data_IF_442525835817
#
_entry.id   IF_442525835817
#
_cell.length_a   1.000
_cell.length_b   1.000
_cell.length_c   1.000
_cell.angle_alpha   90.00
_cell.angle_beta   90.00
_cell.angle_gamma   90.00
#
_symmetry.space_group_name_H-M   'P 1'
#
loop_
_entity.id
_entity.type
_entity.pdbx_description
1 polymer ?
2 polymer ?
3 water ?
#
# COMPACT_ATOMS: atom_id res chain seq x y z
N UNK A 6 3.05 6.10 -14.84
CA UNK A 6 2.77 5.86 -13.43
C UNK A 6 1.27 5.69 -13.18
N UNK A 7 0.89 5.52 -11.90
CA UNK A 7 -0.52 5.33 -11.53
C UNK A 7 -0.79 5.83 -10.11
N UNK A 8 -1.75 6.74 -9.96
CA UNK A 8 -2.08 7.28 -8.64
C UNK A 8 -3.53 7.03 -8.24
N UNK A 9 -3.75 6.91 -6.93
CA UNK A 9 -5.09 6.68 -6.41
C UNK A 9 -5.17 7.18 -4.96
N UNK A 10 -6.36 7.12 -4.37
CA UNK A 10 -6.57 7.58 -3.00
C UNK A 10 -6.87 6.41 -2.07
N UNK A 11 -6.42 6.52 -0.82
CA UNK A 11 -6.66 5.48 0.17
C UNK A 11 -6.23 5.92 1.56
N UNK A 12 -6.84 5.34 2.59
CA UNK A 12 -6.44 5.63 3.96
C UNK A 12 -5.34 4.61 4.23
N UNK A 13 -4.24 5.08 4.82
CA UNK A 13 -3.11 4.21 5.09
C UNK A 13 -3.02 3.73 6.53
N UNK A 14 -2.59 2.47 6.68
CA UNK A 14 -2.39 1.83 7.97
C UNK A 14 -1.14 0.95 7.90
N UNK A 15 -0.61 0.63 9.08
CA UNK A 15 0.53 -0.26 9.24
C UNK A 15 0.14 -1.19 10.39
N UNK A 16 0.53 -2.45 10.31
CA UNK A 16 0.20 -3.40 11.37
C UNK A 16 0.97 -2.94 12.61
N UNK A 17 0.42 -3.17 13.80
CA UNK A 17 1.12 -2.77 15.02
C UNK A 17 2.37 -3.64 15.16
N UNK A 18 3.51 -3.02 15.46
CA UNK A 18 4.78 -3.73 15.61
C UNK A 18 4.88 -4.76 16.73
N UNK A 19 4.17 -4.53 17.84
CA UNK A 19 4.24 -5.45 18.97
C UNK A 19 3.62 -6.83 18.72
N UNK A 20 2.37 -6.85 18.30
CA UNK A 20 1.66 -8.10 18.05
C UNK A 20 1.41 -8.38 16.58
N UNK A 21 1.68 -7.38 15.74
CA UNK A 21 1.46 -7.53 14.31
C UNK A 21 0.08 -8.15 14.05
N UNK A 22 -0.94 -7.60 14.71
CA UNK A 22 -2.31 -8.06 14.53
C UNK A 22 -3.25 -6.89 14.27
N UNK A 23 -3.06 -5.81 15.02
CA UNK A 23 -3.90 -4.63 14.91
C UNK A 23 -3.39 -3.61 13.90
N UNK A 24 -4.31 -2.85 13.32
CA UNK A 24 -3.96 -1.83 12.34
C UNK A 24 -3.87 -0.45 12.98
N UNK A 25 -2.81 0.27 12.64
CA UNK A 25 -2.58 1.61 13.16
C UNK A 25 -2.68 2.59 12.00
N UNK A 26 -3.60 3.55 12.09
CA UNK A 26 -3.74 4.52 10.99
C UNK A 26 -2.46 5.36 10.80
N UNK A 27 -1.98 5.40 9.56
CA UNK A 27 -0.79 6.15 9.20
C UNK A 27 -1.14 7.56 8.75
N UNK A 28 -2.30 7.67 8.10
CA UNK A 28 -2.78 8.97 7.63
C UNK A 28 -4.03 9.31 8.43
N UNK A 29 -4.39 10.59 8.47
CA UNK A 29 -5.56 11.02 9.22
C UNK A 29 -6.78 11.16 8.32
N UNK A 30 -6.56 10.93 7.03
CA UNK A 30 -7.61 11.06 6.03
C UNK A 30 -7.06 10.31 4.81
N UNK A 31 -7.79 10.31 3.71
CA UNK A 31 -7.29 9.63 2.53
C UNK A 31 -6.09 10.43 2.00
N UNK A 32 -5.13 9.73 1.41
CA UNK A 32 -3.95 10.38 0.86
C UNK A 32 -3.67 9.74 -0.48
N UNK A 33 -2.91 10.44 -1.32
CA UNK A 33 -2.56 9.92 -2.63
C UNK A 33 -1.50 8.84 -2.49
N UNK A 34 -1.68 7.74 -3.22
CA UNK A 34 -0.75 6.62 -3.20
C UNK A 34 -0.42 6.36 -4.67
N UNK A 35 0.86 6.33 -5.01
CA UNK A 35 1.25 6.13 -6.40
C UNK A 35 2.29 5.05 -6.69
N UNK A 36 2.17 4.43 -7.86
CA UNK A 36 3.12 3.43 -8.33
C UNK A 36 4.01 4.25 -9.23
N UNK A 37 5.31 4.20 -9.00
CA UNK A 37 6.24 5.01 -9.78
C UNK A 37 7.51 4.25 -10.14
N UNK A 38 7.92 4.31 -11.41
CA UNK A 38 9.15 3.65 -11.85
C UNK A 38 10.28 4.65 -11.60
N UNK A 39 11.22 4.27 -10.75
CA UNK A 39 12.35 5.15 -10.44
C UNK A 39 13.48 4.91 -11.42
N UNK A 40 13.61 5.79 -12.41
CA UNK A 40 14.64 5.65 -13.43
C UNK A 40 16.08 5.75 -12.90
N UNK A 41 16.25 6.14 -11.64
CA UNK A 41 17.59 6.24 -11.07
C UNK A 41 18.02 4.91 -10.44
N UNK A 42 17.05 4.07 -10.07
CA UNK A 42 17.32 2.78 -9.46
C UNK A 42 16.80 1.64 -10.31
N UNK A 43 16.05 1.96 -11.36
CA UNK A 43 15.48 0.95 -12.24
C UNK A 43 14.63 -0.08 -11.48
N UNK A 44 13.77 0.41 -10.60
CA UNK A 44 12.87 -0.45 -9.83
C UNK A 44 11.53 0.24 -9.73
N UNK A 45 10.49 -0.55 -9.53
CA UNK A 45 9.17 0.04 -9.33
C UNK A 45 8.92 0.32 -7.86
N UNK A 46 8.29 1.42 -7.57
CA UNK A 46 8.09 1.79 -6.17
C UNK A 46 6.66 2.26 -5.92
N UNK A 47 6.24 2.09 -4.66
CA UNK A 47 4.93 2.52 -4.22
C UNK A 47 5.25 3.59 -3.19
N UNK A 48 4.76 4.80 -3.42
CA UNK A 48 5.02 5.90 -2.51
C UNK A 48 3.76 6.65 -2.13
N UNK A 49 3.78 7.22 -0.93
CA UNK A 49 2.66 8.00 -0.44
C UNK A 49 3.25 9.05 0.47
N UNK A 50 3.02 10.29 0.11
CA UNK A 50 3.56 11.40 0.90
C UNK A 50 2.44 12.14 1.63
N UNK A 51 2.72 12.49 2.85
CA UNK A 51 1.75 13.23 3.64
C UNK A 51 2.52 14.26 4.43
N UNK A 52 2.50 15.49 3.94
CA UNK A 52 3.23 16.55 4.60
C UNK A 52 4.70 16.28 4.38
N UNK A 53 5.47 16.25 5.47
CA UNK A 53 6.91 16.00 5.41
C UNK A 53 7.19 14.52 5.66
N UNK A 54 6.14 13.69 5.65
CA UNK A 54 6.28 12.27 5.91
C UNK A 54 6.11 11.45 4.64
N UNK A 55 6.98 10.49 4.48
CA UNK A 55 6.89 9.51 3.42
C UNK A 55 6.31 8.32 4.15
N UNK A 56 4.98 8.26 4.21
CA UNK A 56 4.30 7.20 4.95
C UNK A 56 4.36 5.83 4.28
N UNK A 57 4.69 5.81 2.99
CA UNK A 57 4.88 4.55 2.27
C UNK A 57 6.06 4.83 1.35
N UNK A 58 7.04 3.92 1.35
CA UNK A 58 8.24 4.03 0.52
C UNK A 58 8.64 2.58 0.28
N UNK A 59 7.80 1.86 -0.45
CA UNK A 59 8.04 0.46 -0.69
C UNK A 59 8.56 0.12 -2.08
N UNK A 60 9.64 -0.64 -2.14
CA UNK A 60 10.20 -1.04 -3.43
C UNK A 60 9.60 -2.40 -3.76
N UNK A 61 9.02 -2.52 -4.95
CA UNK A 61 8.41 -3.79 -5.33
C UNK A 61 9.45 -4.84 -5.69
N UNK A 62 9.40 -5.95 -4.97
CA UNK A 62 10.29 -7.09 -5.16
C UNK A 62 9.48 -8.25 -5.75
N UNK A 63 10.10 -9.07 -6.61
CA UNK A 63 9.38 -10.20 -7.21
C UNK A 63 8.76 -11.19 -6.22
N UNK A 64 9.21 -11.18 -4.97
CA UNK A 64 8.63 -12.10 -3.99
C UNK A 64 7.67 -11.37 -3.05
N UNK A 65 7.13 -10.25 -3.52
CA UNK A 65 6.17 -9.49 -2.73
C UNK A 65 4.77 -9.79 -3.24
N UNK A 66 3.81 -9.75 -2.33
CA UNK A 66 2.43 -10.05 -2.70
C UNK A 66 1.43 -9.09 -2.11
N UNK A 67 0.40 -8.78 -2.89
CA UNK A 67 -0.67 -7.90 -2.44
C UNK A 67 -1.90 -8.77 -2.18
N UNK A 68 -2.44 -8.68 -0.97
CA UNK A 68 -3.61 -9.47 -0.62
C UNK A 68 -4.85 -8.60 -0.50
N UNK A 69 -5.92 -8.98 -1.20
CA UNK A 69 -7.19 -8.25 -1.13
C UNK A 69 -7.92 -8.88 0.04
N UNK A 70 -7.67 -8.37 1.24
CA UNK A 70 -8.29 -8.92 2.43
C UNK A 70 -9.82 -8.87 2.45
N UNK A 71 -10.40 -7.79 1.95
CA UNK A 71 -11.84 -7.65 1.93
C UNK A 71 -12.31 -6.87 0.71
N UNK A 72 -13.55 -6.43 0.74
CA UNK A 72 -14.11 -5.68 -0.37
C UNK A 72 -13.38 -4.36 -0.62
N UNK A 73 -12.94 -3.68 0.44
CA UNK A 73 -12.29 -2.38 0.30
C UNK A 73 -10.96 -2.23 1.06
N UNK A 74 -10.31 -3.34 1.39
CA UNK A 74 -9.03 -3.30 2.13
C UNK A 74 -8.02 -4.29 1.53
N UNK A 75 -6.82 -3.81 1.23
CA UNK A 75 -5.77 -4.65 0.68
C UNK A 75 -4.50 -4.43 1.50
N UNK A 76 -3.55 -5.36 1.40
CA UNK A 76 -2.32 -5.25 2.17
C UNK A 76 -1.12 -5.99 1.59
N UNK A 77 0.07 -5.56 1.98
CA UNK A 77 1.29 -6.21 1.52
C UNK A 77 2.42 -6.00 2.53
N UNK A 78 3.21 -7.04 2.71
CA UNK A 78 4.33 -7.00 3.63
C UNK A 78 5.52 -6.39 2.88
N UNK A 79 6.30 -5.58 3.59
CA UNK A 79 7.49 -4.96 3.01
C UNK A 79 8.59 -5.23 4.02
N UNK A 80 9.40 -6.25 3.76
CA UNK A 80 10.46 -6.60 4.69
C UNK A 80 11.49 -5.49 4.87
N UNK A 81 11.72 -4.69 3.83
CA UNK A 81 12.69 -3.60 3.93
C UNK A 81 12.24 -2.56 4.94
N UNK A 82 10.97 -2.20 4.90
CA UNK A 82 10.41 -1.21 5.83
C UNK A 82 10.08 -1.85 7.17
N UNK A 83 10.21 -3.18 7.24
CA UNK A 83 9.94 -3.95 8.45
C UNK A 83 8.51 -3.76 8.92
N UNK A 84 7.57 -3.80 7.99
CA UNK A 84 6.17 -3.61 8.37
C UNK A 84 5.25 -4.20 7.32
N UNK A 85 3.96 -3.98 7.50
CA UNK A 85 2.97 -4.47 6.56
C UNK A 85 2.05 -3.28 6.36
N UNK A 86 1.87 -2.89 5.11
CA UNK A 86 1.00 -1.77 4.81
C UNK A 86 -0.40 -2.27 4.53
N UNK A 87 -1.38 -1.47 4.94
CA UNK A 87 -2.78 -1.80 4.70
C UNK A 87 -3.43 -0.57 4.10
N UNK A 88 -4.20 -0.74 3.03
CA UNK A 88 -4.86 0.39 2.37
C UNK A 88 -6.38 0.19 2.34
N UNK A 89 -7.11 1.21 2.79
CA UNK A 89 -8.56 1.17 2.77
C UNK A 89 -9.04 2.04 1.61
N UNK A 90 -9.87 1.49 0.73
CA UNK A 90 -10.34 2.23 -0.43
C UNK A 90 -11.79 2.66 -0.32
N UNK A 91 -12.18 3.58 -1.19
CA UNK A 91 -13.54 4.11 -1.22
C UNK A 91 -14.50 3.12 -1.90
N UNK A 92 -13.94 2.18 -2.66
CA UNK A 92 -14.75 1.18 -3.33
C UNK A 92 -13.94 -0.07 -3.64
N UNK A 93 -14.63 -1.16 -3.96
CA UNK A 93 -13.94 -2.40 -4.30
C UNK A 93 -13.32 -2.23 -5.67
N UNK A 94 -13.89 -1.32 -6.45
CA UNK A 94 -13.40 -1.03 -7.78
C UNK A 94 -11.97 -0.51 -7.69
N UNK A 95 -11.76 0.47 -6.82
CA UNK A 95 -10.44 1.05 -6.64
C UNK A 95 -9.47 0.04 -6.05
N UNK A 96 -9.96 -0.80 -5.14
CA UNK A 96 -9.12 -1.84 -4.54
C UNK A 96 -8.63 -2.77 -5.63
N UNK A 97 -9.52 -3.09 -6.57
CA UNK A 97 -9.19 -3.99 -7.67
C UNK A 97 -8.16 -3.44 -8.64
N UNK A 98 -8.30 -2.18 -9.05
CA UNK A 98 -7.32 -1.64 -9.99
C UNK A 98 -5.98 -1.51 -9.29
N UNK A 99 -5.99 -1.25 -7.98
CA UNK A 99 -4.73 -1.14 -7.27
C UNK A 99 -4.04 -2.50 -7.27
N UNK A 100 -4.80 -3.54 -6.95
CA UNK A 100 -4.26 -4.90 -6.92
C UNK A 100 -3.73 -5.37 -8.29
N UNK A 101 -4.45 -5.05 -9.37
CA UNK A 101 -4.02 -5.47 -10.70
C UNK A 101 -2.73 -4.76 -11.11
N UNK A 102 -2.58 -3.50 -10.72
CA UNK A 102 -1.37 -2.76 -11.07
C UNK A 102 -0.19 -3.32 -10.28
N UNK A 103 -0.45 -3.73 -9.04
CA UNK A 103 0.60 -4.29 -8.19
C UNK A 103 1.24 -5.48 -8.92
N UNK A 104 0.39 -6.35 -9.45
CA UNK A 104 0.86 -7.53 -10.16
C UNK A 104 1.51 -7.16 -11.49
N UNK A 105 0.95 -6.16 -12.16
CA UNK A 105 1.48 -5.71 -13.44
C UNK A 105 2.90 -5.17 -13.29
N UNK A 106 3.08 -4.24 -12.36
CA UNK A 106 4.38 -3.63 -12.13
C UNK A 106 5.36 -4.60 -11.47
N UNK A 107 4.82 -5.63 -10.84
CA UNK A 107 5.66 -6.64 -10.21
C UNK A 107 6.20 -7.52 -11.34
N UNK A 108 5.33 -7.88 -12.28
CA UNK A 108 5.66 -8.75 -13.40
C UNK A 108 6.68 -8.10 -14.33
N UNK A 109 7.20 -6.93 -14.01
CA UNK A 109 8.19 -6.26 -14.84
C UNK A 109 9.37 -5.76 -14.01
N UNK B 1 -8.43 -8.81 11.00
CA UNK B 1 -9.56 -8.17 10.34
C UNK B 1 -9.26 -6.71 10.07
N UNK B 2 -9.69 -6.18 8.89
CA UNK B 2 -9.49 -4.80 8.46
C UNK B 2 -10.08 -3.73 9.36
N UNK B 3 -9.56 -2.50 9.26
CA UNK B 3 -10.10 -1.41 10.08
C UNK B 3 -11.48 -1.09 9.50
N UNK B 4 -12.43 -0.71 10.34
CA UNK B 4 -13.75 -0.40 9.84
C UNK B 4 -13.68 0.97 9.16
N UNK B 5 -14.50 1.21 8.13
CA UNK B 5 -15.51 0.32 7.54
C UNK B 5 -14.99 -0.39 6.29
N UNK B 6 -13.68 -0.63 6.22
CA UNK B 6 -13.09 -1.26 5.05
C UNK B 6 -13.23 -2.78 5.04
#
# INVERSE_FOLDING_TARGET
>A
MGEQPIFSTRAHVFQIDPNTKKNWVPTSKHAVTVSYFYDSTRNVYRIISLDGSKAIINSTITPNMTFTKTSQKFGQWADSRANTVYGLGFSSEHHLSKFAEKFQEFKEAAR
>B
TPPSPF
#
